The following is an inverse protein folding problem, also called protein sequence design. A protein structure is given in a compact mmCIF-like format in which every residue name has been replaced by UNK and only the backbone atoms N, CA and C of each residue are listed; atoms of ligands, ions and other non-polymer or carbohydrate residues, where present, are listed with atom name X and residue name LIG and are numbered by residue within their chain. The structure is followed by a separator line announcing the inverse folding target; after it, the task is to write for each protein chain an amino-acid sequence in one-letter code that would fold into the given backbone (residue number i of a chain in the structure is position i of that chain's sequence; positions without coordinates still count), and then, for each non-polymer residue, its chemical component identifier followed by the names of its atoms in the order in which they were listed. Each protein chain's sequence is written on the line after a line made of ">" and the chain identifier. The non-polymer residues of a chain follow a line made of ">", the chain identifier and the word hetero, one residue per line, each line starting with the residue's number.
data_IF_691057215657
#
_entry.id   IF_691057215657
#
_cell.length_a   1.000
_cell.length_b   1.000
_cell.length_c   1.000
_cell.angle_alpha   90.00
_cell.angle_beta   90.00
_cell.angle_gamma   90.00
#
_symmetry.space_group_name_H-M   'P 1'
#
loop_
_entity.id
_entity.type
_entity.pdbx_description
1 polymer ?
#
# COMPACT_ATOMS: atom_id res chain seq x y z
N UNK A 1 24.85 -1.49 -2.94
CA UNK A 1 23.73 -2.43 -2.66
C UNK A 1 23.06 -2.69 -1.37
N UNK A 2 23.81 -3.35 0.12
CA UNK A 2 23.47 -3.68 1.03
C UNK A 2 22.79 -2.50 2.01
N UNK A 3 23.53 -1.65 2.13
CA UNK A 3 23.31 -0.12 2.91
C UNK A 3 21.82 0.41 2.72
N UNK A 4 21.95 0.69 1.43
CA UNK A 4 20.71 1.01 0.59
C UNK A 4 19.44 0.25 0.66
N UNK A 5 19.77 -0.85 0.18
CA UNK A 5 18.54 -1.73 0.85
C UNK A 5 17.73 -1.87 2.32
N UNK A 6 18.89 -1.74 3.48
CA UNK A 6 18.65 -1.21 4.71
C UNK A 6 17.50 0.08 4.76
N UNK A 7 18.55 0.83 4.11
CA UNK A 7 17.75 2.19 4.08
C UNK A 7 16.55 2.12 3.58
N UNK A 8 16.09 1.68 2.39
CA UNK A 8 14.86 1.75 1.82
C UNK A 8 13.75 0.34 2.67
N UNK A 9 14.15 -0.17 3.53
CA UNK A 9 13.85 -1.45 4.51
C UNK A 9 12.94 -0.61 5.54
N UNK A 10 14.20 0.86 6.08
CA UNK A 10 13.67 0.89 6.95
C UNK A 10 12.89 2.21 7.03
N UNK A 11 13.17 2.74 5.89
CA UNK A 11 11.77 3.75 5.59
C UNK A 11 10.71 2.94 5.08
N UNK A 12 10.24 1.41 4.59
CA UNK A 12 9.37 1.16 4.03
C UNK A 12 8.94 0.80 5.68
N UNK A 13 9.17 0.40 6.51
CA UNK A 13 8.64 -0.22 8.01
C UNK A 13 8.43 1.56 8.27
N UNK A 14 9.51 2.94 8.42
CA UNK A 14 8.57 3.31 9.30
C UNK A 14 7.44 4.44 8.96
N UNK A 15 7.63 4.50 6.87
CA UNK A 15 6.40 5.09 6.62
C UNK A 15 5.07 4.42 6.84
N UNK A 16 4.96 2.80 6.96
CA UNK A 16 3.81 2.06 7.26
C UNK A 16 3.47 2.23 8.28
N UNK A 17 4.30 2.76 9.67
CA UNK A 17 3.72 2.79 11.25
C UNK A 17 3.34 4.35 11.47
N UNK A 18 3.99 5.13 10.80
CA UNK A 18 3.75 6.87 10.53
C UNK A 18 2.26 6.70 10.59
N UNK A 19 1.16 6.21 9.80
CA UNK A 19 0.37 6.31 9.65
C UNK A 19 -0.59 5.76 10.45
N UNK A 20 -0.08 4.91 11.40
CA UNK A 20 -0.78 4.72 12.95
C UNK A 20 -0.40 5.53 14.05
N UNK A 21 0.37 6.16 13.71
CA UNK A 21 1.19 6.74 14.92
C UNK A 21 1.02 8.58 14.54
N UNK A 22 1.03 9.07 13.70
CA UNK A 22 1.05 10.45 13.36
C UNK A 22 -0.50 11.18 13.40
N UNK A 23 -0.75 11.69 13.92
CA UNK A 23 -1.87 13.29 13.90
C UNK A 23 -2.43 14.02 12.08
N UNK A 24 -0.79 13.95 11.56
CA UNK A 24 -1.25 14.47 10.12
C UNK A 24 0.03 13.22 9.34
N UNK A 25 -0.66 12.23 8.93
CA UNK A 25 0.55 11.43 7.66
C UNK A 25 1.63 11.98 7.11
N UNK A 26 1.26 12.98 6.60
CA UNK A 26 1.94 13.85 5.54
C UNK A 26 3.06 14.05 6.82
N UNK A 27 3.38 14.77 7.77
CA UNK A 27 4.72 15.64 8.65
C UNK A 27 5.30 13.85 8.85
N UNK A 28 4.85 13.12 9.27
CA UNK A 28 5.82 11.83 9.68
C UNK A 28 6.45 11.67 8.00
N UNK A 29 5.46 11.10 7.16
CA UNK A 29 6.45 10.41 5.88
C UNK A 29 7.07 11.77 5.16
N UNK A 30 6.86 12.98 5.49
CA UNK A 30 7.86 14.07 4.62
C UNK A 30 9.00 14.20 5.72
N UNK A 31 9.11 13.84 6.72
CA UNK A 31 10.55 13.95 7.43
C UNK A 31 11.40 12.52 7.53
N UNK A 32 10.72 11.44 7.02
CA UNK A 32 11.43 10.05 6.39
C UNK A 32 11.76 10.36 4.98
N UNK A 33 11.79 10.46 3.87
CA UNK A 33 11.70 10.71 2.66
C UNK A 33 12.97 11.64 3.00
N UNK A 34 13.30 12.56 3.75
CA UNK A 34 14.96 13.50 4.04
C UNK A 34 15.50 12.48 4.78
N UNK A 35 15.66 11.05 4.73
CA UNK A 35 16.29 10.15 5.74
C UNK A 35 17.63 9.84 5.11
N UNK A 36 19.18 10.66 5.15
CA UNK A 36 19.91 10.60 4.53
C UNK A 36 20.83 9.56 3.44
N UNK A 37 20.22 8.02 3.78
CA UNK A 37 20.77 7.17 3.40
C UNK A 37 19.77 6.88 2.26
N UNK A 38 18.45 7.25 2.21
CA UNK A 38 17.27 7.37 1.09
C UNK A 38 17.67 8.58 0.01
N UNK A 39 18.36 9.47 0.10
CA UNK A 39 18.72 10.44 -0.39
C UNK A 39 20.02 10.75 -1.25
N UNK A 40 20.52 10.38 -0.75
CA UNK A 40 22.11 9.93 -1.10
C UNK A 40 22.75 9.24 -2.10
N UNK A 41 21.72 7.80 -2.25
CA UNK A 41 21.54 7.21 -3.95
C UNK A 41 21.05 8.08 -4.63
N UNK A 42 21.55 7.10 -6.22
CA UNK A 42 20.35 7.32 -7.52
C UNK A 42 19.09 6.88 -7.12
N UNK A 43 18.65 7.37 -6.26
CA UNK A 43 16.81 6.62 -6.14
C UNK A 43 15.96 7.97 -6.90
N UNK A 44 15.21 7.10 -7.40
CA UNK A 44 14.38 8.02 -7.89
C UNK A 44 13.15 8.92 -7.37
N UNK A 45 13.13 10.20 -6.68
CA UNK A 45 12.30 11.01 -6.19
C UNK A 45 10.72 10.96 -6.67
N UNK A 46 10.52 10.51 -7.74
CA UNK A 46 9.34 10.07 -8.31
C UNK A 46 9.00 8.83 -7.67
N UNK A 47 9.30 7.75 -7.60
CA UNK A 47 9.57 6.54 -6.60
C UNK A 47 9.33 6.60 -4.96
N UNK A 48 9.90 7.48 -4.34
CA UNK A 48 9.51 7.45 -3.13
C UNK A 48 8.02 8.74 -2.72
N UNK A 49 8.38 9.56 -3.66
CA UNK A 49 6.95 10.33 -3.93
C UNK A 49 5.15 9.44 -4.04
N UNK A 50 5.35 8.42 -4.57
CA UNK A 50 4.46 7.20 -4.95
C UNK A 50 3.87 6.89 -3.99
N UNK A 51 5.46 6.22 -3.52
CA UNK A 51 5.04 5.34 -2.40
C UNK A 51 4.67 6.23 -1.13
N UNK A 52 5.01 7.21 -0.40
CA UNK A 52 4.36 8.46 0.26
C UNK A 52 3.26 8.16 -0.28
N UNK A 53 2.35 9.04 -1.27
CA UNK A 53 1.20 9.05 -2.02
C UNK A 53 0.30 7.99 -1.61
N UNK A 54 0.66 6.74 -2.15
CA UNK A 54 -0.69 5.37 -2.40
C UNK A 54 -0.45 4.70 -0.63
N UNK A 55 0.44 5.37 0.47
CA UNK A 55 -0.12 5.19 1.93
C UNK A 55 -0.61 6.28 2.31
N UNK A 56 -0.58 7.32 2.24
CA UNK A 56 -1.57 8.52 2.09
C UNK A 56 -2.90 7.98 1.63
N UNK A 57 -3.23 8.09 0.77
CA UNK A 57 -4.26 7.79 -0.17
C UNK A 57 -5.12 6.56 0.78
N UNK A 58 -4.40 5.44 0.81
CA UNK A 58 -4.90 4.30 1.64
C UNK A 58 -5.23 4.66 2.90
N UNK A 59 -5.05 5.13 3.84
CA UNK A 59 -5.29 5.82 5.23
C UNK A 59 -5.92 7.02 5.52
N UNK A 60 -6.53 7.41 4.30
CA UNK A 60 -7.55 8.43 3.98
C UNK A 60 -8.58 8.21 3.74
N UNK A 61 -8.82 6.68 3.21
CA UNK A 61 -9.95 5.71 2.93
C UNK A 61 -11.26 6.16 3.73
N UNK A 62 -12.30 6.15 3.58
CA UNK A 62 -13.63 6.35 4.71
C UNK A 62 -13.77 5.03 4.43
N UNK A 63 -14.85 4.90 5.50
CA UNK A 63 -16.04 3.30 5.58
C UNK A 63 -16.33 2.94 4.46
N UNK A 64 -16.88 4.23 3.64
CA UNK A 64 -17.68 3.97 2.07
C UNK A 64 -16.15 3.77 1.08
N UNK A 65 -15.17 3.86 1.45
CA UNK A 65 -14.23 3.41 0.15
C UNK A 65 -13.71 2.34 0.35
N UNK A 66 -14.85 1.12 0.42
CA UNK A 66 -14.24 0.00 -0.23
C UNK A 66 -13.69 -0.16 -1.54
N UNK A 67 -12.48 -0.86 -1.76
CA UNK A 67 -11.99 -1.36 -2.77
C UNK A 67 -13.13 -2.11 -3.56
N UNK A 68 -13.46 -1.37 -4.76
CA UNK A 68 -14.21 -2.20 -5.99
C UNK A 68 -13.35 -3.78 -6.02
N UNK A 69 -12.27 -4.29 -6.86
CA UNK A 69 -11.60 -4.97 -6.84
C UNK A 69 -10.35 -5.34 -6.89
N UNK A 70 -10.26 -6.69 -7.02
CA UNK A 70 -8.48 -6.97 -6.80
C UNK A 70 -7.26 -5.82 -7.08
N UNK A 71 -7.65 -5.17 -8.53
CA UNK A 71 -6.86 -4.55 -8.93
C UNK A 71 -6.62 -3.25 -8.40
N UNK A 72 -7.69 -2.88 -7.79
CA UNK A 72 -7.43 -1.63 -6.75
C UNK A 72 -6.13 -1.31 -5.51
N UNK A 73 -6.12 -3.10 -5.16
CA UNK A 73 -5.26 -3.86 -4.33
C UNK A 73 -3.96 -3.57 -4.61
N UNK A 74 -3.79 -4.30 -6.29
CA UNK A 74 -2.81 -4.37 -6.92
C UNK A 74 -2.20 -3.10 -7.37
N UNK A 75 -3.33 -2.03 -7.31
CA UNK A 75 -2.48 -0.96 -7.47
C UNK A 75 -2.03 0.08 -6.53
N UNK A 76 -2.43 0.00 -5.21
CA UNK A 76 -2.07 0.33 -3.83
C UNK A 76 -0.24 -0.30 -3.39
N UNK A 77 -0.44 -1.96 -3.55
CA UNK A 77 0.38 -2.94 -3.40
C UNK A 77 1.89 -2.42 -4.34
N UNK A 78 1.60 -2.14 -6.23
CA UNK A 78 2.06 -1.37 -6.96
C UNK A 78 3.01 0.05 -6.52
N UNK A 79 2.18 1.11 -6.11
CA UNK A 79 2.55 1.99 -5.44
C UNK A 79 3.52 2.01 -4.01
N UNK A 80 3.25 1.30 -3.19
CA UNK A 80 3.65 0.87 -1.63
C UNK A 80 5.14 -0.06 -2.05
N UNK A 81 5.03 -1.13 -2.03
CA UNK A 81 5.57 -2.43 -1.96
C UNK A 81 6.83 -2.69 -3.26
N UNK A 82 5.64 -2.29 -4.34
CA UNK A 82 7.24 -2.54 -6.20
C UNK A 82 7.24 -1.61 -5.76
N UNK A 83 6.49 -0.41 -5.30
CA UNK A 83 7.81 0.66 -5.32
C UNK A 83 9.32 0.88 -4.63
N UNK A 84 9.06 -0.37 -3.23
CA UNK A 84 10.65 0.11 -3.01
C UNK A 84 11.37 -1.08 -3.64
N UNK A 85 10.92 -2.21 -3.90
CA UNK A 85 11.54 -3.54 -4.73
C UNK A 85 12.48 -2.80 -6.04
N UNK A 86 11.42 -1.61 -7.03
CA UNK A 86 11.89 -0.99 -7.69
C UNK A 86 12.97 -0.18 -7.38
N UNK A 87 13.26 0.53 -6.28
CA UNK A 87 14.07 1.23 -5.61
C UNK A 87 15.08 1.00 -5.27
N UNK A 88 15.24 -0.71 -4.97
CA UNK A 88 16.19 -1.64 -4.52
C UNK A 88 17.18 -2.19 -5.69
N UNK A 89 16.56 -2.30 -6.67
CA UNK A 89 16.68 -2.84 -8.60
C UNK A 89 17.87 -1.63 -8.55
N UNK A 90 17.05 -0.42 -8.67
CA UNK A 90 17.95 1.02 -9.22
C UNK A 90 18.96 1.08 -8.33
N UNK A 91 18.93 1.45 -6.79
CA UNK A 91 20.34 1.48 -6.00
C UNK A 91 21.05 -0.13 -6.09
N UNK A 92 20.79 -0.62 -6.98
CA UNK A 92 21.93 -2.22 -6.94
C UNK A 92 22.34 -1.95 -8.50
N UNK A 93 21.93 -0.69 -9.32
CA UNK A 93 22.40 -0.46 -10.57
C UNK A 93 21.98 -1.87 -11.61
N UNK A 94 20.59 -2.02 -11.24
CA UNK A 94 19.83 -3.00 -12.09
C UNK A 94 18.67 -2.22 -12.97
N UNK A 95 19.05 -2.36 -14.15
CA UNK A 95 18.48 -2.01 -15.22
C UNK A 95 17.86 -3.12 -15.89
N UNK A 96 16.79 -3.74 -15.71
CA UNK A 96 16.11 -4.58 -16.33
C UNK A 96 14.76 -4.73 -16.81
N UNK A 97 13.92 -4.80 -17.98
CA UNK A 97 12.51 -4.59 -17.71
C UNK A 97 11.70 -5.91 -17.13
N UNK A 98 12.58 -7.04 -17.59
CA UNK A 98 12.27 -8.31 -16.92
C UNK A 98 12.34 -8.16 -15.11
N UNK A 99 13.68 -7.62 -14.94
CA UNK A 99 13.06 -7.58 -13.36
C UNK A 99 12.54 -6.62 -12.72
N UNK A 100 12.13 -5.76 -13.12
CA UNK A 100 10.96 -4.41 -12.81
C UNK A 100 9.89 -5.29 -12.85
N UNK A 101 9.23 -6.38 -13.92
CA UNK A 101 7.86 -7.09 -13.97
C UNK A 101 8.15 -8.32 -12.94
N UNK A 102 9.03 -8.94 -12.40
CA UNK A 102 9.38 -9.96 -11.63
C UNK A 102 9.45 -8.77 -9.79
N UNK A 103 9.77 -7.71 -9.62
CA UNK A 103 9.88 -6.80 -8.73
C UNK A 103 7.94 -6.18 -8.78
N UNK A 104 7.42 -6.12 -9.99
CA UNK A 104 6.04 -6.21 -9.62
C UNK A 104 5.23 -6.74 -9.43
N UNK A 105 4.99 -8.05 -10.09
CA UNK A 105 4.46 -9.19 -9.17
C UNK A 105 4.63 -9.65 -8.03
N UNK A 106 6.10 -9.71 -7.56
CA UNK A 106 6.57 -9.97 -6.33
C UNK A 106 5.79 -9.18 -4.98
N UNK A 107 6.27 -7.64 -5.82
CA UNK A 107 5.59 -6.53 -4.64
C UNK A 107 3.69 -6.65 -4.60
N UNK A 108 2.96 -6.81 -5.94
CA UNK A 108 1.37 -6.97 -5.79
C UNK A 108 1.62 -8.23 -4.64
N UNK A 109 1.99 -9.41 -4.92
CA UNK A 109 1.30 -11.01 -4.36
C UNK A 109 1.63 -10.49 -2.89
N UNK A 110 3.12 -9.55 -2.03
CA UNK A 110 3.42 -9.06 -1.33
C UNK A 110 2.54 -8.22 -0.61
N UNK A 111 1.94 -7.18 -0.97
CA UNK A 111 1.13 -6.83 -0.80
C UNK A 111 -0.27 -6.68 -0.10
N UNK A 112 -0.97 -7.91 -1.32
CA UNK A 112 -1.94 -8.48 -0.97
C UNK A 112 -2.20 -9.31 0.49
N UNK A 113 -0.70 -10.02 0.00
CA UNK A 113 -0.49 -10.97 1.36
C UNK A 113 -1.04 -10.06 2.87
N UNK A 114 0.22 -9.06 2.69
CA UNK A 114 0.30 -8.00 4.02
C UNK A 114 -1.28 -7.49 4.32
N UNK A 115 -1.70 -7.10 3.33
CA UNK A 115 -3.49 -6.79 3.53
C UNK A 115 -4.30 -7.79 4.26
N UNK A 116 -4.47 -9.05 3.51
CA UNK A 116 -4.97 -10.53 4.12
C UNK A 116 -4.16 -10.53 5.41
N UNK A 117 -3.06 -10.74 6.17
CA UNK A 117 -2.58 -10.38 7.47
C UNK A 117 -3.04 -9.38 8.28
N UNK A 118 -3.90 -8.14 7.34
CA UNK A 118 -3.70 -7.05 8.79
C UNK A 118 -5.69 -7.43 8.51
N UNK A 119 -6.22 -8.23 7.70
CA UNK A 119 -7.92 -8.57 8.17
C UNK A 119 -8.42 -8.62 9.33
N UNK A 120 -7.43 -9.01 10.53
CA UNK A 120 -8.24 -9.38 11.81
C UNK A 120 -8.08 -8.44 12.45
N UNK A 121 -7.00 -7.26 12.25
CA UNK A 121 -6.49 -6.10 13.16
C UNK A 121 -7.32 -5.02 12.99
N UNK A 122 -7.96 -4.83 11.36
CA UNK A 122 -8.82 -3.85 10.88
C UNK A 122 -10.01 -4.09 11.44
N UNK A 123 -10.48 -5.51 11.32
CA UNK A 123 -11.81 -5.82 11.61
C UNK A 123 -12.25 -5.73 13.29
N UNK A 124 -11.54 -5.54 13.88
CA UNK A 124 -11.50 -6.08 15.90
C UNK A 124 -11.64 -4.67 16.06
N UNK A 125 -10.95 -3.92 15.27
CA UNK A 125 -11.12 -2.28 16.06
C UNK A 125 -12.17 -1.18 15.12
N UNK A 126 -13.39 -1.55 14.43
CA UNK A 126 -14.14 -1.10 13.95
C UNK A 126 -13.86 0.07 12.97
N UNK A 127 -12.51 -0.07 12.45
CA UNK A 127 -11.77 0.75 11.47
C UNK A 127 -12.69 -0.52 10.26
N UNK A 128 -13.51 0.69 9.57
CA UNK A 128 -14.43 -0.33 8.93
C UNK A 128 -13.45 -0.71 7.36
N UNK A 129 -12.20 0.00 7.26
CA UNK A 129 -11.35 -0.58 6.16
C UNK A 129 -11.31 -1.71 5.77
N UNK A 130 -12.13 -3.01 5.03
CA UNK A 130 -12.30 -4.00 4.75
C UNK A 130 -11.42 -4.17 3.86
N UNK A 131 -9.87 -4.60 3.84
CA UNK A 131 -9.86 -4.73 2.36
C UNK A 131 -9.71 -5.93 1.39
N UNK A 132 -11.27 -6.54 1.66
CA UNK A 132 -11.75 -7.51 1.00
C UNK A 132 -12.42 -6.88 0.22
N UNK A 133 -12.30 -6.58 -1.64
CA UNK A 133 -13.27 -6.13 -2.72
C UNK A 133 -14.69 -6.68 -2.51
N UNK A 134 -15.36 -5.57 -3.14
CA UNK A 134 -16.42 -5.66 -3.17
C UNK A 134 -17.00 -6.80 -3.66
N UNK A 135 -16.17 -6.62 -5.15
CA UNK A 135 -16.61 -7.76 -6.52
C UNK A 135 -16.42 -9.64 -5.77
N UNK A 136 -15.30 -9.47 -4.86
CA UNK A 136 -14.98 -10.41 -4.36
C UNK A 136 -15.87 -10.82 -3.14
N UNK A 137 -16.56 -10.03 -2.19
CA UNK A 137 -17.38 -10.00 -1.14
C UNK A 137 -18.74 -10.64 -1.55
N UNK A 138 -19.14 -9.65 -3.18
CA UNK A 138 -20.72 -10.48 -3.73
C UNK A 138 -20.24 -11.31 -4.26
N UNK A 139 -19.44 -11.47 -4.93
CA UNK A 139 -19.07 -13.17 -5.76
C UNK A 139 -19.42 -14.32 -4.56
N UNK A 140 -18.88 -14.23 -3.11
CA UNK A 140 -19.34 -14.93 -2.03
C UNK A 140 -20.04 -14.70 -1.06
N UNK A 141 -20.98 -14.08 -1.31
CA UNK A 141 -22.08 -14.23 -0.40
C UNK A 141 -22.22 -13.35 0.57
N UNK A 142 -20.67 -12.43 0.73
CA UNK A 142 -20.45 -11.25 2.38
C UNK A 142 -21.10 -10.01 2.08
N UNK A 143 -21.61 -10.07 1.05
CA UNK A 143 -22.60 -8.57 1.49
C UNK A 143 -23.82 -8.57 0.84
N UNK A 144 -24.28 -8.57 2.10
CA UNK A 144 -26.09 -8.07 1.69
C UNK A 144 -26.30 -7.19 0.81
N UNK A 145 -27.14 -7.86 -0.01
CA UNK A 145 -28.20 -6.52 -1.02
C UNK A 145 -29.02 -6.18 -0.28
N UNK A 146 -29.14 -4.86 0.08
CA UNK A 146 -30.27 -4.10 0.75
C UNK A 146 -31.66 -4.40 0.48
N UNK A 147 -32.32 -5.30 0.06
CA UNK A 147 -33.63 -5.56 -0.57
C UNK A 147 -34.26 -4.46 -0.31
N UNK A 148 -34.76 -3.30 -1.50
CA UNK A 148 -35.45 -3.01 -1.94
C UNK A 148 -36.90 -2.70 -0.91
N UNK A 149 -37.13 -2.23 0.00
CA UNK A 149 -38.44 -2.80 0.68
C UNK A 149 -39.14 -1.46 0.42
N UNK A 150 -40.14 -2.17 -0.79
CA UNK A 150 -41.14 -1.45 -1.52
C UNK A 150 -42.24 -1.92 -0.46
N UNK A 151 -42.51 -0.65 0.34
CA UNK A 151 -44.00 -0.42 1.42
C UNK A 151 -44.53 -0.10 0.44
N UNK A 152 -45.62 -1.23 -0.32
CA UNK A 152 -46.77 -0.70 -0.58
C UNK A 152 -48.17 0.26 0.35
N UNK A 153 -48.51 1.19 0.56
CA UNK A 153 -49.37 2.09 1.13
C UNK A 153 -50.42 2.54 -0.18
#
# INVERSE_FOLDING_TARGET
>A
MRKAAFALRAFNVETARAMDVASDPRIGIMRLALTPGVTENKISKSCLRQSVEARINDARREVTDIPESIEDLEKYAEGSISTILYMTLQAGGIRSTAANHAASHIGKASGLLLLLESLPYHASRNRHFSYIPAKVASKHGLLVKQGVNKRYS
#
